data_IF_735429819135
#
_entry.id   IF_735429819135
#
_cell.length_a   1.000
_cell.length_b   1.000
_cell.length_c   1.000
_cell.angle_alpha   90.00
_cell.angle_beta   90.00
_cell.angle_gamma   90.00
#
_symmetry.space_group_name_H-M   'P 1'
#
loop_
_entity.id
_entity.type
_entity.pdbx_description
1 polymer ?
#
# COMPACT_ATOMS: atom_id res chain seq x y z
N UNK A 1 -4.06 28.17 -10.95
CA UNK A 1 -3.94 27.12 -9.65
C UNK A 1 -4.12 25.87 -10.28
N UNK A 2 -3.43 25.05 -10.43
CA UNK A 2 -3.38 23.65 -10.73
C UNK A 2 -4.07 23.02 -9.42
N UNK A 3 -5.07 22.65 -9.33
CA UNK A 3 -5.59 21.41 -7.84
C UNK A 3 -5.00 20.36 -7.28
N UNK A 4 -3.73 20.91 -6.77
CA UNK A 4 -2.93 19.55 -6.00
C UNK A 4 -3.74 18.73 -5.06
N UNK A 5 -5.16 18.80 -4.94
CA UNK A 5 -6.28 17.88 -4.34
C UNK A 5 -6.25 16.53 -5.38
N UNK A 6 -6.34 17.06 -6.64
CA UNK A 6 -7.07 16.22 -8.04
C UNK A 6 -6.19 14.84 -7.63
N UNK A 7 -4.77 14.87 -7.98
CA UNK A 7 -4.01 13.76 -7.87
C UNK A 7 -3.82 13.08 -6.83
N UNK A 8 -4.52 14.11 -5.62
CA UNK A 8 -4.31 13.12 -4.05
C UNK A 8 -5.27 12.17 -4.19
N UNK A 9 -6.34 13.15 -4.74
CA UNK A 9 -7.71 11.96 -4.65
C UNK A 9 -7.25 10.94 -5.32
N UNK A 10 -7.10 10.99 -6.61
CA UNK A 10 -7.08 9.83 -7.58
C UNK A 10 -6.21 8.69 -7.09
N UNK A 11 -5.15 9.36 -6.56
CA UNK A 11 -4.15 8.40 -6.32
C UNK A 11 -4.86 7.30 -4.64
N UNK A 12 -5.40 8.29 -3.51
CA UNK A 12 -5.82 7.77 -2.63
C UNK A 12 -7.56 6.95 -3.11
N UNK A 13 -8.35 7.50 -3.72
CA UNK A 13 -8.92 6.34 -4.31
C UNK A 13 -8.02 4.41 -5.10
N UNK A 14 -7.53 5.18 -5.51
CA UNK A 14 -6.81 3.79 -6.55
C UNK A 14 -6.00 2.82 -5.14
N UNK A 15 -5.39 3.53 -4.01
CA UNK A 15 -5.04 3.20 -3.12
C UNK A 15 -6.34 2.03 -2.16
N UNK A 16 -7.80 2.77 -1.61
CA UNK A 16 -8.31 2.36 -1.37
C UNK A 16 -9.12 0.37 -2.06
N UNK A 17 -8.96 1.25 -3.65
CA UNK A 17 -9.47 0.03 -4.22
C UNK A 17 -8.79 -1.08 -4.55
N UNK A 18 -7.48 -0.58 -4.28
CA UNK A 18 -6.43 -1.87 -4.39
C UNK A 18 -6.75 -2.35 -3.35
N UNK A 19 -6.17 -1.87 -2.00
CA UNK A 19 -5.97 -2.46 -0.92
C UNK A 19 -7.32 -3.45 -0.42
N UNK A 20 -8.48 -2.91 -0.14
CA UNK A 20 -9.75 -3.30 -0.20
C UNK A 20 -10.24 -4.35 -1.18
N UNK A 21 -10.21 -4.42 -2.37
CA UNK A 21 -10.14 -5.64 -3.23
C UNK A 21 -9.32 -6.69 -2.61
N UNK A 22 -7.85 -6.64 -2.20
CA UNK A 22 -6.64 -7.42 -2.04
C UNK A 22 -7.70 -8.60 -0.70
N UNK A 23 -7.98 -7.48 0.32
CA UNK A 23 -8.12 -8.22 1.98
C UNK A 23 -9.55 -8.87 1.71
N UNK A 24 -10.75 -7.96 0.67
CA UNK A 24 -12.06 -8.60 0.93
C UNK A 24 -11.77 -9.98 -0.59
N UNK A 25 -11.01 -10.38 -1.01
CA UNK A 25 -10.46 -11.30 -2.27
C UNK A 25 -10.24 -12.27 -1.50
N UNK A 26 -9.32 -12.19 -0.48
CA UNK A 26 -8.43 -13.20 0.54
C UNK A 26 -9.96 -13.62 1.43
N UNK A 27 -11.10 -12.83 1.71
CA UNK A 27 -11.66 -13.21 2.61
C UNK A 27 -12.97 -14.54 2.68
N UNK A 28 -13.23 -13.53 0.85
CA UNK A 28 -14.71 -14.25 0.61
C UNK A 28 -13.94 -15.91 -0.40
N UNK A 29 -13.00 -15.79 -0.95
CA UNK A 29 -11.93 -16.78 -1.67
C UNK A 29 -11.99 -18.05 -0.76
N UNK A 30 -11.31 -17.54 0.68
CA UNK A 30 -10.85 -18.89 1.85
C UNK A 30 -12.17 -19.20 2.18
N UNK A 31 -13.36 -18.56 2.10
CA UNK A 31 -14.88 -18.76 2.43
C UNK A 31 -15.64 -19.68 0.90
N UNK A 32 -15.20 -19.12 -0.07
CA UNK A 32 -15.39 -20.40 -1.26
C UNK A 32 -14.89 -21.84 -1.44
N UNK A 33 -13.51 -21.72 -0.42
CA UNK A 33 -12.76 -22.71 -0.72
C UNK A 33 -13.10 -24.23 -0.03
N UNK A 34 -13.54 -23.31 1.43
CA UNK A 34 -13.92 -24.03 2.72
C UNK A 34 -15.18 -25.02 2.20
N UNK A 35 -15.93 -24.21 1.32
CA UNK A 35 -17.41 -24.94 1.06
C UNK A 35 -16.77 -26.65 0.80
N UNK A 36 -16.06 -26.86 -0.04
CA UNK A 36 -15.51 -27.85 -0.72
C UNK A 36 -16.64 -28.10 -2.06
N UNK A 37 -17.25 -27.64 -2.76
CA UNK A 37 -18.64 -27.28 -3.57
C UNK A 37 -17.99 -26.81 -4.47
N UNK A 38 -17.96 -27.68 -5.76
CA UNK A 38 -17.46 -27.42 -7.02
C UNK A 38 -17.81 -26.43 -7.65
N UNK A 39 -18.88 -25.66 -7.57
CA UNK A 39 -19.69 -24.79 -7.92
C UNK A 39 -19.60 -23.07 -7.51
N UNK A 40 -19.56 -23.43 -6.07
CA UNK A 40 -19.04 -22.38 -5.33
C UNK A 40 -18.04 -21.82 -5.80
N UNK A 41 -16.84 -22.66 -5.62
CA UNK A 41 -15.49 -22.50 -6.01
C UNK A 41 -15.35 -21.85 -7.33
N UNK A 42 -15.91 -22.66 -8.07
CA UNK A 42 -15.77 -22.03 -9.98
C UNK A 42 -16.27 -20.50 -9.70
N UNK A 43 -16.98 -20.32 -9.26
CA UNK A 43 -17.64 -19.00 -9.11
C UNK A 43 -16.58 -18.03 -8.70
N UNK A 44 -16.03 -18.55 -6.90
CA UNK A 44 -15.36 -17.95 -6.62
C UNK A 44 -13.87 -17.66 -7.56
N UNK A 45 -13.27 -18.85 -8.10
CA UNK A 45 -12.16 -18.28 -8.85
C UNK A 45 -12.51 -17.58 -9.71
N UNK A 46 -13.67 -17.06 -10.99
CA UNK A 46 -14.04 -16.59 -11.66
C UNK A 46 -14.08 -14.86 -11.22
N UNK A 47 -14.93 -14.85 -9.80
CA UNK A 47 -14.51 -13.74 -8.71
C UNK A 47 -13.34 -12.86 -9.25
N UNK A 48 -12.33 -13.70 -8.51
CA UNK A 48 -11.12 -13.40 -8.02
C UNK A 48 -10.36 -13.00 -9.61
N UNK A 49 -10.69 -13.46 -10.53
CA UNK A 49 -10.29 -13.26 -11.92
C UNK A 49 -10.30 -11.98 -12.50
N UNK A 50 -11.73 -11.56 -12.25
CA UNK A 50 -12.51 -10.21 -12.76
C UNK A 50 -12.04 -9.22 -11.81
N UNK A 51 -12.23 -8.90 -10.26
CA UNK A 51 -12.27 -8.19 -9.42
C UNK A 51 -10.58 -7.77 -9.61
N UNK A 52 -9.11 -8.67 -10.06
CA UNK A 52 -8.46 -8.39 -9.86
C UNK A 52 -8.05 -7.49 -11.13
N UNK A 53 -8.84 -8.05 -12.35
CA UNK A 53 -8.48 -6.91 -13.85
C UNK A 53 -9.53 -5.42 -13.35
N UNK A 54 -10.70 -5.47 -12.62
CA UNK A 54 -10.59 -4.36 -12.56
C UNK A 54 -10.48 -3.32 -11.23
N UNK A 55 -10.15 -4.34 -10.11
CA UNK A 55 -9.88 -3.54 -8.62
C UNK A 55 -8.24 -3.12 -8.79
N UNK A 56 -7.61 -4.58 -8.67
CA UNK A 56 -6.16 -4.46 -8.29
C UNK A 56 -5.19 -4.04 -9.70
N UNK A 57 -5.81 -3.88 -11.01
CA UNK A 57 -5.27 -3.95 -11.91
C UNK A 57 -5.35 -2.12 -12.10
N UNK A 58 -6.99 -1.56 -11.91
CA UNK A 58 -7.08 -0.48 -12.58
C UNK A 58 -6.54 -0.03 -10.91
N UNK A 59 -6.96 0.03 -9.75
CA UNK A 59 -6.33 0.45 -8.76
C UNK A 59 -4.71 0.38 -8.58
N UNK A 60 -3.47 0.12 -9.06
CA UNK A 60 -2.57 0.28 -9.54
C UNK A 60 -2.26 1.12 -10.11
N UNK A 61 -3.19 1.53 -11.94
CA UNK A 61 -3.13 2.51 -12.52
C UNK A 61 -3.83 3.72 -11.89
N UNK A 62 -4.78 4.00 -11.08
CA UNK A 62 -5.32 5.07 -10.67
C UNK A 62 -3.77 5.60 -9.91
N UNK A 63 -3.07 4.70 -8.65
CA UNK A 63 -1.98 4.73 -7.70
C UNK A 63 -1.10 5.51 -8.75
N UNK A 64 -0.72 5.24 -9.54
CA UNK A 64 0.82 5.77 -10.60
C UNK A 64 -0.08 6.82 -10.63
N UNK A 65 -0.99 7.24 -11.93
CA UNK A 65 -1.43 8.69 -12.31
C UNK A 65 -1.64 9.24 -11.12
N UNK A 66 -2.46 8.90 -10.16
CA UNK A 66 -2.83 10.12 -9.17
C UNK A 66 -1.44 10.33 -8.49
N UNK A 67 -0.70 9.52 -8.06
CA UNK A 67 0.68 9.62 -7.51
C UNK A 67 1.86 10.61 -8.49
N UNK A 68 1.79 10.16 -9.11
CA UNK A 68 2.75 10.71 -10.09
C UNK A 68 2.61 12.53 -11.01
N UNK A 69 1.24 12.59 -11.02
CA UNK A 69 0.43 13.61 -11.20
C UNK A 69 0.45 14.45 -9.94
N UNK A 70 0.19 14.39 -8.73
CA UNK A 70 0.79 14.76 -7.89
C UNK A 70 2.11 15.51 -7.08
N UNK A 71 2.97 14.69 -7.48
CA UNK A 71 4.64 14.96 -7.34
C UNK A 71 4.81 16.28 -8.60
N UNK A 72 4.19 15.42 -9.34
CA UNK A 72 4.61 16.64 -10.95
C UNK A 72 3.92 18.38 -10.63
N UNK A 73 2.73 18.48 -9.59
CA UNK A 73 1.91 19.59 -9.44
C UNK A 73 2.96 19.78 -8.19
N UNK A 74 3.25 19.34 -7.38
CA UNK A 74 4.16 19.91 -6.39
C UNK A 74 5.44 20.28 -6.68
N UNK A 75 5.75 19.78 -7.69
CA UNK A 75 7.74 20.08 -7.95
C UNK A 75 8.13 19.44 -7.55
N UNK A 76 7.69 18.11 -6.94
CA UNK A 76 8.55 16.72 -6.37
C UNK A 76 9.41 15.99 -6.90
N UNK A 77 10.16 15.51 -6.61
CA UNK A 77 11.42 14.37 -7.31
C UNK A 77 10.92 13.18 -6.99
N UNK A 78 10.31 12.35 -7.31
CA UNK A 78 9.71 11.08 -7.08
C UNK A 78 10.66 10.29 -6.29
N UNK A 79 11.96 9.95 -6.67
CA UNK A 79 13.10 9.69 -6.85
C UNK A 79 14.59 9.92 -5.76
N UNK A 80 14.24 11.25 -5.87
CA UNK A 80 14.70 12.23 -4.88
C UNK A 80 15.00 12.26 -3.08
N UNK A 81 12.75 12.29 -3.27
CA UNK A 81 12.56 11.85 -1.78
C UNK A 81 12.60 10.57 -1.33
N UNK A 82 13.08 10.66 0.03
CA UNK A 82 13.35 8.44 0.40
C UNK A 82 11.94 8.53 0.61
N UNK A 83 10.65 8.73 1.23
CA UNK A 83 9.76 8.43 1.50
C UNK A 83 8.63 7.86 0.21
N UNK A 84 9.06 8.56 -0.81
CA UNK A 84 8.65 8.66 -2.09
C UNK A 84 9.23 7.07 -2.79
N UNK A 85 10.36 7.07 -3.01
CA UNK A 85 11.53 6.34 -3.43
C UNK A 85 11.12 4.88 -2.35
N UNK A 86 11.24 4.81 -0.89
CA UNK A 86 10.58 3.75 -0.98
C UNK A 86 9.66 3.19 -0.63
N UNK A 87 8.57 3.96 -0.60
CA UNK A 87 6.96 3.87 -0.95
C UNK A 87 7.01 3.31 -2.31
N UNK A 88 7.72 3.73 -3.22
CA UNK A 88 7.42 2.75 -4.63
C UNK A 88 8.11 1.78 -4.83
N UNK A 89 9.33 1.24 -3.63
CA UNK A 89 9.82 0.11 -3.80
C UNK A 89 8.86 -1.27 -3.37
N UNK A 90 8.93 -0.48 -1.80
CA UNK A 90 7.81 -1.16 -1.44
C UNK A 90 6.38 -2.06 -2.33
N UNK A 91 5.74 -1.01 -2.87
CA UNK A 91 5.09 -1.23 -4.43
C UNK A 91 5.35 -2.16 -5.24
N UNK A 92 6.22 -1.54 -5.93
CA UNK A 92 7.14 -2.52 -6.74
C UNK A 92 7.13 -4.22 -6.39
N UNK A 93 7.82 -4.53 -5.27
CA UNK A 93 8.06 -5.76 -4.19
C UNK A 93 6.44 -6.69 -4.15
N UNK A 94 5.46 -5.48 -4.10
CA UNK A 94 4.15 -6.15 -4.36
C UNK A 94 3.48 -6.42 -5.15
N UNK A 95 3.63 -5.85 -6.37
CA UNK A 95 3.08 -6.30 -7.65
C UNK A 95 4.28 -7.41 -8.09
N UNK A 96 5.42 -7.12 -8.06
CA UNK A 96 5.84 -8.68 -8.39
C UNK A 96 5.88 -9.60 -7.96
N UNK A 97 5.37 -9.78 -6.60
CA UNK A 97 4.75 -10.74 -5.61
C UNK A 97 3.13 -11.24 -6.70
N UNK A 98 2.67 -10.59 -6.89
CA UNK A 98 1.26 -10.56 -7.50
C UNK A 98 1.40 -10.95 -9.08
N UNK A 99 2.35 -10.48 -9.79
CA UNK A 99 2.58 -10.83 -11.10
C UNK A 99 3.12 -12.11 -11.53
N UNK A 100 4.06 -12.64 -10.68
CA UNK A 100 5.29 -13.79 -10.99
C UNK A 100 4.90 -14.72 -10.11
N UNK A 101 3.86 -14.80 -9.17
CA UNK A 101 3.46 -15.74 -7.99
C UNK A 101 1.98 -15.75 -8.03
N UNK A 102 0.88 -15.00 -8.02
CA UNK A 102 -0.30 -15.15 -7.85
C UNK A 102 -1.07 -15.04 -9.05
N UNK A 103 -0.56 -14.55 -10.47
CA UNK A 103 -1.31 -14.84 -11.43
C UNK A 103 -1.47 -16.20 -11.99
N UNK A 104 0.04 -16.54 -12.38
CA UNK A 104 -0.29 -18.48 -12.79
C UNK A 104 -0.16 -19.03 -11.93
N UNK A 105 -0.45 -18.77 -10.47
CA UNK A 105 -1.49 -19.59 -9.75
C UNK A 105 -2.62 -19.38 -10.39
N UNK A 106 -3.51 -18.09 -9.97
CA UNK A 106 -4.75 -18.07 -10.50
C UNK A 106 -5.11 -18.62 -11.84
N UNK A 107 -4.14 -18.70 -12.99
CA UNK A 107 -4.67 -19.21 -13.96
C UNK A 107 -4.61 -20.22 -14.09
N UNK A 108 -3.91 -21.03 -13.46
CA UNK A 108 -4.25 -22.84 -13.30
C UNK A 108 -5.13 -23.13 -12.49
N UNK A 109 -5.60 -22.26 -11.53
CA UNK A 109 -6.69 -22.67 -10.56
C UNK A 109 -8.21 -22.25 -11.33
N UNK A 110 -7.88 -21.05 -12.24
CA UNK A 110 -8.96 -20.80 -12.58
C UNK A 110 -9.38 -22.02 -13.89
N UNK A 111 -8.38 -22.46 -14.86
CA UNK A 111 -8.80 -23.62 -15.36
C UNK A 111 -9.07 -24.62 -15.36
N UNK A 112 -8.49 -25.17 -13.67
CA UNK A 112 -9.06 -26.67 -13.08
C UNK A 112 -10.63 -26.37 -12.41
N UNK A 113 -11.06 -24.98 -12.18
CA UNK A 113 -12.28 -25.02 -11.85
C UNK A 113 -12.94 -24.90 -12.59
N UNK A 114 -13.25 -24.50 -13.78
CA UNK A 114 -13.65 -24.22 -15.41
C UNK A 114 -14.29 -26.19 -15.27
N UNK A 115 -13.01 -27.00 -14.73
CA UNK A 115 -13.20 -28.59 -15.03
C UNK A 115 -14.28 -28.95 -14.47
N UNK A 116 -13.76 -28.76 -12.78
CA UNK A 116 -14.47 -29.65 -12.00
C UNK A 116 -15.99 -28.84 -12.05
N UNK A 117 -16.14 -27.78 -12.53
CA UNK A 117 -17.35 -26.97 -12.30
C UNK A 117 -18.71 -27.95 -13.30
N UNK A 118 -18.03 -28.61 -14.43
CA UNK A 118 -19.30 -29.33 -14.94
C UNK A 118 -18.73 -30.99 -14.40
N UNK A 119 -17.39 -31.44 -13.82
CA UNK A 119 -17.31 -32.76 -13.36
C UNK A 119 -17.66 -33.30 -12.01
N UNK A 120 -17.74 -32.12 -11.05
CA UNK A 120 -17.91 -32.02 -9.63
C UNK A 120 -17.25 -32.78 -8.59
N UNK A 121 -15.88 -33.04 -9.56
CA UNK A 121 -14.62 -33.70 -8.73
C UNK A 121 -13.29 -32.92 -8.41
N UNK A 122 -12.85 -32.20 -7.65
CA UNK A 122 -11.80 -31.12 -7.54
C UNK A 122 -10.82 -32.22 -7.33
N UNK A 123 -9.50 -31.45 -8.08
CA UNK A 123 -8.26 -32.03 -8.05
C UNK A 123 -7.58 -32.04 -7.17
N UNK A 124 -6.79 -32.65 -6.21
CA UNK A 124 -5.69 -32.77 -5.49
C UNK A 124 -5.13 -31.42 -5.52
N UNK A 125 -4.41 -30.87 -7.09
CA UNK A 125 -2.99 -30.36 -7.57
C UNK A 125 -4.06 -28.57 -6.96
N UNK A 126 -5.73 -28.63 -6.61
CA UNK A 126 -6.05 -27.37 -6.74
C UNK A 126 -5.99 -26.91 -5.70
N UNK A 127 -5.82 -27.68 -4.70
CA UNK A 127 -5.71 -27.56 -3.20
C UNK A 127 -4.30 -26.79 -2.88
N UNK A 128 -3.41 -27.43 -3.66
CA UNK A 128 -1.73 -26.99 -3.48
C UNK A 128 -1.88 -25.75 -3.94
N UNK A 129 -2.06 -25.29 -5.59
CA UNK A 129 -2.29 -24.24 -5.96
C UNK A 129 -2.94 -22.99 -4.76
N UNK A 130 -4.03 -23.28 -4.33
CA UNK A 130 -4.99 -22.34 -3.26
C UNK A 130 -4.38 -22.42 -2.27
N UNK A 131 -3.35 -23.12 -2.00
CA UNK A 131 -2.80 -22.80 -0.42
C UNK A 131 -1.39 -22.05 -0.87
N UNK A 132 -1.03 -22.07 -1.69
CA UNK A 132 0.38 -21.35 -2.25
C UNK A 132 -0.43 -19.92 -2.65
N UNK A 133 -1.71 -19.70 -3.24
CA UNK A 133 -2.38 -18.49 -3.89
C UNK A 133 -2.43 -17.33 -2.57
N UNK A 134 -2.95 -18.52 -1.04
CA UNK A 134 -3.14 -17.94 0.15
C UNK A 134 -1.94 -17.41 0.63
N UNK A 135 -0.88 -17.79 1.14
CA UNK A 135 0.03 -17.87 1.83
C UNK A 135 1.08 -16.33 1.04
N UNK A 136 1.46 -16.80 -0.40
CA UNK A 136 2.13 -15.65 -0.99
C UNK A 136 0.72 -14.43 -1.23
N UNK A 137 -0.52 -14.26 -0.93
CA UNK A 137 -1.26 -13.57 -0.90
C UNK A 137 -1.30 -12.70 -0.04
N UNK A 138 -1.23 -13.18 1.52
CA UNK A 138 -0.62 -12.65 2.59
C UNK A 138 0.08 -11.79 2.62
N UNK A 139 1.41 -12.35 2.15
CA UNK A 139 3.15 -11.98 2.10
C UNK A 139 2.51 -10.84 1.22
N UNK A 140 2.44 -10.70 -0.01
CA UNK A 140 2.22 -9.39 -0.30
C UNK A 140 1.52 -8.38 0.06
N UNK A 141 0.55 -8.36 0.49
CA UNK A 141 -0.30 -7.67 1.55
C UNK A 141 0.45 -6.74 2.80
N UNK A 142 1.71 -7.48 3.25
CA UNK A 142 2.71 -6.67 3.79
C UNK A 142 3.65 -5.82 3.41
N UNK A 143 4.18 -5.67 1.78
CA UNK A 143 4.39 -4.55 1.17
C UNK A 143 3.59 -3.22 1.11
N UNK A 144 2.30 -3.78 0.64
CA UNK A 144 1.27 -2.45 0.50
C UNK A 144 0.91 -1.73 1.67
N UNK A 145 0.86 -2.62 3.24
CA UNK A 145 0.68 -1.80 4.23
C UNK A 145 1.79 -1.15 4.36
N UNK A 146 3.30 -1.63 4.18
CA UNK A 146 4.30 -0.72 4.94
C UNK A 146 4.29 0.79 3.42
N UNK A 147 3.85 0.81 2.40
CA UNK A 147 3.80 1.34 1.30
C UNK A 147 2.93 2.46 2.00
N UNK A 148 1.91 2.00 2.26
CA UNK A 148 0.89 3.19 2.76
C UNK A 148 1.68 4.01 4.11
N UNK A 149 2.13 2.93 4.69
CA UNK A 149 2.41 3.60 6.25
C UNK A 149 3.12 4.28 5.88
N UNK A 150 4.56 4.82 5.31
CA UNK A 150 5.75 5.57 4.80
C UNK A 150 5.15 6.67 4.21
N UNK A 151 3.98 6.40 2.97
CA UNK A 151 3.47 7.51 2.41
C UNK A 151 2.88 8.69 3.56
N UNK A 152 2.07 7.62 4.68
CA UNK A 152 1.70 8.53 5.80
C UNK A 152 2.14 9.14 6.61
N UNK A 153 3.22 8.40 7.07
CA UNK A 153 4.24 8.78 8.30
C UNK A 153 5.11 9.60 7.57
N UNK A 154 5.54 9.78 6.44
CA UNK A 154 6.65 10.37 5.77
C UNK A 154 7.92 10.72 6.71
N UNK A 155 8.61 9.82 6.84
CA UNK A 155 9.47 9.19 7.80
C UNK A 155 11.18 10.12 7.24
N UNK A 156 10.94 11.19 8.09
CA UNK A 156 12.80 11.97 7.40
C UNK A 156 13.39 10.82 7.58
N UNK A 157 14.62 10.53 6.38
CA UNK A 157 15.84 9.41 6.68
C UNK A 157 16.41 10.32 7.90
N UNK A 158 17.16 9.32 8.73
CA UNK A 158 18.00 9.94 9.47
C UNK A 158 18.92 11.11 9.42
N UNK A 159 19.58 12.38 9.68
CA UNK A 159 20.00 13.56 9.02
C UNK A 159 21.07 12.98 8.42
N UNK A 160 21.81 13.20 7.56
CA UNK A 160 22.96 13.62 6.66
C UNK A 160 24.36 13.44 7.41
N UNK A 161 25.37 12.91 7.11
CA UNK A 161 26.48 13.37 7.63
C UNK A 161 27.02 14.07 8.14
N UNK A 162 28.16 14.29 9.00
CA UNK A 162 28.64 15.54 9.69
C UNK A 162 28.89 16.97 9.44
N UNK A 163 28.37 16.86 7.83
CA UNK A 163 28.81 18.23 6.97
C UNK A 163 27.64 19.29 7.68
N UNK A 164 26.86 18.70 7.85
CA UNK A 164 25.60 19.64 8.95
C UNK A 164 26.10 20.63 10.22
N UNK A 165 27.02 20.24 10.68
CA UNK A 165 28.22 20.76 11.02
C UNK A 165 28.71 22.11 10.69
N UNK A 166 29.19 22.18 9.85
CA UNK A 166 29.71 22.87 8.90
C UNK A 166 28.66 24.29 8.25
N UNK A 167 27.96 24.16 8.23
CA UNK A 167 26.46 24.98 8.21
C UNK A 167 25.67 25.56 9.13
N UNK A 168 25.91 24.85 10.22
CA UNK A 168 25.21 25.31 11.56
C UNK A 168 25.85 26.99 11.98
N UNK A 169 27.11 27.08 12.00
CA UNK A 169 27.88 28.39 11.78
C UNK A 169 27.23 29.57 11.24
N UNK A 170 26.24 29.40 9.90
CA UNK A 170 25.76 30.55 9.74
C UNK A 170 24.44 30.57 10.06
N UNK A 171 23.87 29.57 11.18
CA UNK A 171 22.35 29.59 11.28
C UNK A 171 22.27 30.76 12.27
N UNK A 172 23.50 30.87 13.28
CA UNK A 172 23.69 31.94 14.58
C UNK A 172 23.61 32.85 14.38
N UNK A 173 23.61 33.46 12.55
CA UNK A 173 23.42 34.67 12.56
C UNK A 173 21.56 35.30 12.09
N UNK A 174 20.55 34.57 12.09
CA UNK A 174 19.40 35.01 12.55
C UNK A 174 19.13 35.86 13.65
N UNK A 175 18.66 37.06 13.51
CA UNK A 175 18.11 37.92 14.31
C UNK A 175 16.83 37.35 15.43
N UNK A 176 17.32 37.19 16.89
CA UNK A 176 16.39 37.04 17.73
C UNK A 176 14.40 37.19 17.74
N UNK A 177 14.07 37.99 16.63
CA UNK A 177 12.98 38.52 16.32
C UNK A 177 11.95 37.55 16.08
N UNK A 178 12.49 36.19 15.67
CA UNK A 178 11.28 35.16 15.20
C UNK A 178 11.54 33.84 16.04
N UNK A 179 12.26 33.96 17.01
CA UNK A 179 11.55 32.85 17.84
C UNK A 179 10.02 32.91 18.41
N UNK A 180 9.66 32.24 18.39
CA UNK A 180 8.22 31.50 18.59
C UNK A 180 8.45 31.21 20.03
N UNK A 181 8.19 31.58 21.34
CA UNK A 181 8.26 31.74 22.89
C UNK A 181 7.25 29.98 23.07
N UNK A 182 7.57 29.06 22.97
CA UNK A 182 6.24 27.65 23.34
C UNK A 182 6.83 28.29 25.05
N UNK A 183 5.68 28.97 25.42
CA UNK A 183 5.74 29.54 26.98
C UNK A 183 4.63 27.84 27.36
N UNK A 184 5.27 27.15 27.64
CA UNK A 184 4.13 25.56 28.38
C UNK A 184 3.83 26.01 29.56
N UNK A 185 3.03 26.34 30.18
CA UNK A 185 2.15 26.25 31.49
C UNK A 185 3.09 25.22 32.07
N UNK A 186 3.04 25.87 33.40
CA UNK A 186 3.78 24.81 34.54
C UNK A 186 5.06 24.97 35.80
N UNK A 187 4.22 25.97 36.62
CA UNK A 187 4.57 25.72 37.77
C UNK A 187 3.70 26.18 38.94
N UNK A 188 3.47 25.17 39.67
CA UNK A 188 2.75 25.09 41.26
C UNK A 188 3.80 25.89 42.20
N UNK A 189 4.05 26.34 42.79
CA UNK A 189 4.78 26.91 44.39
C UNK A 189 3.82 27.88 45.29
N UNK A 190 2.89 28.16 45.63
CA UNK A 190 3.29 27.75 47.01
C UNK A 190 3.64 29.19 47.92
N UNK A 191 3.15 28.88 49.16
CA UNK A 191 3.34 29.72 50.41
C UNK A 191 2.83 31.12 50.74
N UNK A 192 1.92 31.46 51.18
CA UNK A 192 1.90 32.74 52.26
C UNK A 192 2.35 34.08 51.95
N UNK A 193 1.41 35.36 52.12
CA UNK A 193 1.44 36.18 53.52
C UNK A 193 0.17 36.94 52.90
N UNK A 194 -0.16 37.61 54.47
CA UNK A 194 -0.79 38.52 54.39
C UNK A 194 -2.31 38.90 54.20
#
# INVERSE_FOLDING_TARGET
MRNEGEGKAVHLFGVVLLVGNVIVTLVWKLGADRTGEPSVIAFGQRLVTLTDWWFTLGGVVLILIGGYGAAWVAGLDPFGVHWLLWGQVLFVISGLLWALILIPAQIRQARQATRFATTGLIPADYWRDARRWTWWGILAIVPLLGAIWIMIAKPAAVPAEPTDRLNRGKQEQIPRAWTVSTEVDGKHRGATEA
#
